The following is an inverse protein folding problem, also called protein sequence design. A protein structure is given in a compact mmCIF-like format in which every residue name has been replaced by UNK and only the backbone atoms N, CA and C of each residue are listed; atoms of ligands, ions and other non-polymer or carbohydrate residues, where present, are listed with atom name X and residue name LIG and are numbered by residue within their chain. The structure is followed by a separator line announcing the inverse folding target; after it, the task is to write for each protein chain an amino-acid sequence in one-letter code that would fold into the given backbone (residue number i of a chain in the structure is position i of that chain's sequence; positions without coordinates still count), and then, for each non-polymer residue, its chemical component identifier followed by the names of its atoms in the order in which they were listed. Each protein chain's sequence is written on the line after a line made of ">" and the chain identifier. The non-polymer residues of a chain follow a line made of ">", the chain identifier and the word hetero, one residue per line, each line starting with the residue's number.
data_IF_808458212419
#
_entry.id   IF_808458212419
#
_cell.length_a   1.000
_cell.length_b   1.000
_cell.length_c   1.000
_cell.angle_alpha   90.00
_cell.angle_beta   90.00
_cell.angle_gamma   90.00
#
_symmetry.space_group_name_H-M   'P 1'
#
loop_
_entity.id
_entity.type
_entity.pdbx_description
1 polymer ?
#
# COMPACT_ATOMS: atom_id res chain seq x y z
N UNK A 1 17.64 22.14 11.94
CA UNK A 1 16.45 21.49 10.80
C UNK A 1 15.39 21.59 11.72
N UNK A 2 14.18 21.20 11.04
CA UNK A 2 12.99 21.17 12.10
C UNK A 2 12.23 19.78 11.79
N UNK A 3 11.55 19.60 12.67
CA UNK A 3 11.41 18.01 12.58
C UNK A 3 10.60 17.43 11.28
N UNK A 4 9.92 17.94 10.76
CA UNK A 4 9.60 18.05 9.47
C UNK A 4 10.33 17.92 8.31
N UNK A 5 11.43 18.45 8.47
CA UNK A 5 12.51 18.22 7.66
C UNK A 5 13.53 16.95 7.80
N UNK A 6 13.22 16.12 9.30
CA UNK A 6 14.32 15.15 9.47
C UNK A 6 13.49 14.00 9.99
N UNK A 7 12.12 14.21 9.08
CA UNK A 7 11.14 12.80 9.03
C UNK A 7 11.28 11.98 8.24
N UNK A 8 11.29 12.84 6.63
CA UNK A 8 12.09 11.74 5.49
C UNK A 8 13.03 11.48 5.84
N UNK A 9 14.34 11.53 6.25
CA UNK A 9 15.28 11.26 6.73
C UNK A 9 15.57 10.29 7.37
N UNK A 10 14.89 10.26 8.37
CA UNK A 10 14.69 8.80 9.38
C UNK A 10 14.98 7.47 8.75
N UNK A 11 13.72 7.03 7.52
CA UNK A 11 14.11 5.72 7.19
C UNK A 11 15.33 5.63 6.08
N UNK A 12 15.69 6.71 5.81
CA UNK A 12 16.91 6.14 4.80
C UNK A 12 18.36 6.00 5.78
N UNK A 13 18.19 6.76 7.06
CA UNK A 13 19.48 6.88 8.62
C UNK A 13 19.50 5.65 8.67
N UNK A 14 18.18 5.01 8.95
CA UNK A 14 17.68 3.49 9.34
C UNK A 14 18.37 2.69 8.15
N UNK A 15 18.24 2.58 7.29
CA UNK A 15 18.67 1.87 5.95
C UNK A 15 20.46 2.36 5.61
N UNK A 16 20.63 2.87 6.16
CA UNK A 16 22.42 3.26 6.32
C UNK A 16 22.51 3.88 4.89
N UNK A 17 22.14 4.41 4.13
CA UNK A 17 21.88 4.85 2.86
C UNK A 17 22.13 6.90 2.59
N UNK A 18 21.87 7.09 3.43
CA UNK A 18 22.14 8.50 3.35
C UNK A 18 23.47 9.21 3.34
N UNK A 19 24.02 10.18 2.84
CA UNK A 19 25.18 10.76 2.84
C UNK A 19 25.36 11.16 3.98
N UNK A 20 27.04 11.68 4.38
CA UNK A 20 28.03 11.68 5.26
C UNK A 20 27.64 13.34 5.57
N UNK A 21 26.86 14.07 4.77
CA UNK A 21 27.09 15.76 5.26
C UNK A 21 25.81 15.56 5.59
N UNK A 22 24.10 14.86 4.93
CA UNK A 22 22.93 14.62 5.78
C UNK A 22 23.03 14.16 7.05
N UNK A 23 23.76 13.02 6.76
CA UNK A 23 23.94 12.13 8.65
C UNK A 23 24.07 13.59 9.20
N UNK A 24 25.56 13.89 9.51
CA UNK A 24 25.99 14.67 10.63
C UNK A 24 24.55 16.14 10.43
N UNK A 25 23.44 16.25 10.17
CA UNK A 25 22.59 17.58 10.01
C UNK A 25 21.72 16.75 10.76
N UNK A 26 21.42 15.16 10.19
CA UNK A 26 20.34 14.64 11.02
C UNK A 26 20.92 14.27 12.41
N UNK A 27 21.79 14.17 13.03
CA UNK A 27 22.81 13.73 14.28
C UNK A 27 22.64 14.97 15.14
N UNK A 28 23.16 16.15 14.69
CA UNK A 28 22.56 17.66 15.91
C UNK A 28 21.03 17.51 15.86
N UNK A 29 20.39 17.14 15.09
CA UNK A 29 19.01 17.33 15.21
C UNK A 29 18.73 16.04 16.38
N UNK A 30 18.91 14.94 16.45
CA UNK A 30 19.07 13.90 17.17
C UNK A 30 19.34 14.33 18.63
N UNK A 31 20.69 15.15 18.52
CA UNK A 31 20.58 15.72 19.81
C UNK A 31 20.04 16.43 20.81
N UNK A 32 19.14 16.87 20.18
CA UNK A 32 18.20 18.01 20.79
C UNK A 32 16.70 17.03 20.60
N UNK A 33 16.17 16.77 19.70
CA UNK A 33 15.14 16.41 19.86
C UNK A 33 14.37 14.93 20.36
N UNK A 34 13.82 14.39 21.32
CA UNK A 34 13.40 13.25 21.69
C UNK A 34 12.65 12.25 20.84
N UNK A 35 11.36 13.41 20.21
CA UNK A 35 10.47 12.38 19.11
C UNK A 35 11.21 11.69 17.79
N UNK A 36 12.03 12.86 17.33
CA UNK A 36 13.13 12.53 16.36
C UNK A 36 13.63 11.24 16.31
N UNK A 37 14.67 10.94 17.74
CA UNK A 37 15.30 9.49 17.98
C UNK A 37 14.01 8.23 18.34
N UNK A 38 13.23 8.15 18.91
CA UNK A 38 12.36 7.72 19.11
C UNK A 38 11.68 7.40 17.81
N UNK A 39 11.53 8.16 17.25
CA UNK A 39 11.11 7.88 15.71
C UNK A 39 11.60 6.82 14.33
N UNK A 40 13.32 7.26 14.70
CA UNK A 40 14.44 6.88 14.24
C UNK A 40 14.61 5.32 14.79
N UNK A 41 14.22 4.73 15.93
CA UNK A 41 14.71 3.67 16.79
C UNK A 41 13.25 2.55 16.32
N UNK A 42 12.33 3.19 15.68
CA UNK A 42 11.47 2.51 15.53
C UNK A 42 11.66 1.99 14.30
N UNK A 43 12.03 3.12 13.25
CA UNK A 43 12.49 2.58 11.77
C UNK A 43 13.58 1.69 11.86
N UNK A 44 14.57 1.36 12.84
CA UNK A 44 15.40 0.48 12.83
C UNK A 44 14.80 -0.54 13.03
N UNK A 45 13.93 -0.75 14.35
CA UNK A 45 13.19 -2.02 14.68
C UNK A 45 12.79 -2.36 13.76
N UNK A 46 11.52 -2.10 12.62
CA UNK A 46 11.22 -2.46 11.26
C UNK A 46 11.75 -2.88 10.43
N UNK A 47 13.16 -1.97 10.50
CA UNK A 47 14.49 -3.01 9.65
C UNK A 47 15.09 -4.24 10.04
N UNK A 48 14.79 -4.24 11.20
CA UNK A 48 15.54 -5.40 11.82
C UNK A 48 14.33 -6.68 11.83
N UNK A 49 13.08 -6.40 11.56
CA UNK A 49 11.80 -7.34 11.72
C UNK A 49 12.32 -7.47 10.10
N UNK A 50 12.40 -7.13 9.13
CA UNK A 50 12.19 -7.12 7.65
C UNK A 50 13.51 -7.76 7.61
N UNK A 51 14.52 -7.71 8.05
CA UNK A 51 16.14 -7.94 7.27
C UNK A 51 16.13 -9.37 8.32
N UNK A 52 15.49 -9.90 8.97
CA UNK A 52 15.10 -11.01 9.35
C UNK A 52 14.88 -12.20 9.04
N UNK A 53 14.45 -11.68 7.96
CA UNK A 53 13.55 -12.96 6.98
C UNK A 53 14.36 -13.51 6.58
N UNK A 54 14.76 -14.49 5.68
CA UNK A 54 15.52 -15.38 5.44
C UNK A 54 15.81 -15.15 3.63
N UNK A 55 17.26 -14.67 3.40
CA UNK A 55 16.76 -14.23 2.12
C UNK A 55 16.98 -15.16 1.00
N UNK A 56 16.08 -15.17 0.19
CA UNK A 56 16.40 -16.26 -0.85
C UNK A 56 17.20 -16.39 -2.07
N UNK A 57 17.69 -17.24 -2.55
CA UNK A 57 19.16 -17.00 -3.34
C UNK A 57 18.61 -16.90 -4.37
N UNK A 58 19.02 -15.35 -4.74
CA UNK A 58 19.36 -14.98 -6.60
C UNK A 58 19.94 -15.71 -7.39
N UNK A 59 19.10 -16.36 -8.47
CA UNK A 59 19.48 -16.67 -9.51
C UNK A 59 20.28 -15.88 -10.43
N UNK A 60 21.16 -16.96 -10.89
CA UNK A 60 22.14 -16.44 -11.53
C UNK A 60 22.37 -16.03 -13.08
N UNK A 61 23.21 -14.67 -12.82
CA UNK A 61 22.64 -14.04 -14.15
C UNK A 61 21.34 -13.05 -13.78
N UNK A 62 20.72 -13.18 -12.62
CA UNK A 62 19.30 -12.11 -12.44
C UNK A 62 19.88 -11.15 -12.65
N UNK A 63 20.86 -9.78 -11.78
CA UNK A 63 21.04 -8.73 -11.62
C UNK A 63 21.63 -8.39 -13.44
N UNK A 64 22.30 -9.11 -14.48
CA UNK A 64 22.19 -8.95 -16.00
C UNK A 64 21.18 -8.62 -16.59
N UNK A 65 19.89 -9.80 -16.47
CA UNK A 65 18.62 -9.59 -17.47
C UNK A 65 18.25 -8.65 -16.26
N UNK A 66 18.28 -7.76 -15.25
CA UNK A 66 17.07 -6.62 -14.50
C UNK A 66 18.18 -5.91 -15.36
N UNK A 67 19.32 -5.41 -15.30
CA UNK A 67 20.15 -4.23 -16.20
C UNK A 67 19.69 -4.31 -17.35
N UNK A 68 19.60 -5.51 -17.86
CA UNK A 68 19.43 -5.60 -19.68
C UNK A 68 17.76 -4.93 -20.18
N UNK A 69 17.17 -5.22 -18.63
CA UNK A 69 15.36 -5.34 -18.86
C UNK A 69 15.60 -3.34 -18.84
N UNK A 70 16.29 -2.67 -18.00
CA UNK A 70 16.23 -1.20 -17.58
C UNK A 70 16.14 -0.82 -18.95
N UNK A 71 15.12 0.43 -19.90
CA UNK A 71 15.33 0.83 -20.93
C UNK A 71 16.44 1.94 -20.57
N UNK A 72 17.52 1.96 -21.64
CA UNK A 72 18.72 2.57 -21.92
C UNK A 72 18.58 4.03 -21.54
N UNK A 73 18.72 4.97 -20.74
CA UNK A 73 19.15 6.41 -20.86
C UNK A 73 18.14 7.01 -21.67
N UNK A 74 16.92 7.24 -21.50
CA UNK A 74 15.86 8.24 -21.37
C UNK A 74 14.99 8.40 -20.39
N UNK A 75 14.92 9.70 -19.70
CA UNK A 75 13.82 9.86 -19.10
C UNK A 75 12.73 9.97 -19.32
N UNK A 76 11.86 8.97 -19.71
CA UNK A 76 10.72 8.40 -20.87
C UNK A 76 10.89 7.32 -21.12
N UNK A 77 11.60 6.34 -21.58
CA UNK A 77 11.71 5.18 -21.98
C UNK A 77 10.85 3.95 -21.41
N UNK A 78 10.34 4.37 -19.82
CA UNK A 78 9.82 3.38 -19.60
C UNK A 78 8.01 3.55 -20.20
N UNK A 79 7.60 4.32 -20.85
CA UNK A 79 6.75 4.52 -21.92
C UNK A 79 6.07 3.70 -22.89
N UNK A 80 5.89 2.50 -22.01
CA UNK A 80 5.17 1.32 -22.83
C UNK A 80 3.47 1.35 -22.32
N UNK A 81 3.20 1.15 -21.06
CA UNK A 81 1.92 1.16 -20.47
C UNK A 81 1.90 1.74 -18.94
N UNK A 82 3.14 2.11 -18.41
CA UNK A 82 3.50 3.06 -16.97
C UNK A 82 2.67 4.26 -17.42
N UNK A 83 3.49 5.23 -18.86
CA UNK A 83 2.56 6.33 -18.79
C UNK A 83 1.56 6.84 -19.48
N UNK A 84 0.67 5.29 -19.82
CA UNK A 84 -0.91 5.42 -20.39
C UNK A 84 -1.32 5.51 -18.66
N UNK A 85 -1.19 4.80 -17.65
CA UNK A 85 -1.36 5.09 -16.41
C UNK A 85 -1.07 6.68 -15.39
N UNK A 86 -0.36 7.44 -16.35
CA UNK A 86 0.13 8.35 -15.59
C UNK A 86 -1.34 9.54 -15.52
N UNK A 87 -1.91 9.37 -14.45
CA UNK A 87 -3.41 10.17 -14.46
C UNK A 87 -2.97 11.56 -15.02
N UNK A 88 -1.87 12.36 -13.93
CA UNK A 88 -1.63 13.67 -13.90
C UNK A 88 -1.11 14.04 -15.62
N UNK A 89 -0.41 13.39 -16.47
CA UNK A 89 -0.63 13.98 -17.89
C UNK A 89 -2.00 13.53 -18.48
N UNK A 90 -2.67 12.43 -18.36
CA UNK A 90 -4.46 12.33 -18.96
C UNK A 90 -4.99 13.26 -18.23
N UNK A 91 -5.10 13.84 -16.74
CA UNK A 91 -5.96 14.94 -16.57
C UNK A 91 -5.56 16.45 -17.12
N UNK A 92 -4.23 16.29 -17.27
CA UNK A 92 -3.64 17.90 -18.23
C UNK A 92 -3.95 17.74 -19.76
N UNK A 93 -4.01 16.37 -20.17
CA UNK A 93 -4.20 16.70 -21.60
C UNK A 93 -5.80 16.52 -22.13
N UNK A 94 -6.53 16.17 -20.99
CA UNK A 94 -8.13 16.09 -21.27
C UNK A 94 -8.85 17.12 -20.84
N UNK A 95 -8.01 18.31 -19.89
CA UNK A 95 -8.14 19.50 -19.69
C UNK A 95 -9.00 20.24 -20.61
N UNK A 96 -8.74 20.77 -21.99
CA UNK A 96 -9.53 21.17 -22.79
C UNK A 96 -10.03 20.73 -23.39
N UNK A 97 -10.43 19.18 -23.22
CA UNK A 97 -11.48 18.52 -24.06
C UNK A 97 -12.82 18.69 -22.77
N UNK A 98 -12.75 18.67 -21.27
CA UNK A 98 -13.33 18.85 -20.34
C UNK A 98 -13.84 20.47 -20.46
N UNK A 99 -12.86 21.24 -20.62
CA UNK A 99 -13.16 22.95 -20.88
C UNK A 99 -14.42 22.53 -22.00
N UNK A 100 -13.95 22.39 -23.33
CA UNK A 100 -14.57 22.75 -24.15
C UNK A 100 -16.24 22.22 -24.54
N UNK A 101 -16.45 20.70 -24.03
CA UNK A 101 -17.56 20.17 -23.32
C UNK A 101 -18.46 20.73 -22.15
N UNK A 102 -17.69 21.13 -21.58
CA UNK A 102 -18.88 22.55 -20.45
C UNK A 102 -18.91 23.67 -20.72
N UNK A 103 -18.33 24.44 -21.57
CA UNK A 103 -18.72 25.48 -22.30
C UNK A 103 -19.95 25.21 -23.21
N UNK A 104 -19.58 23.74 -24.27
CA UNK A 104 -20.77 23.42 -25.15
C UNK A 104 -21.95 23.20 -24.22
N UNK A 105 -21.58 22.41 -22.46
CA UNK A 105 -23.28 22.14 -21.95
C UNK A 105 -23.74 23.42 -21.28
N UNK A 106 -22.94 24.69 -21.09
CA UNK A 106 -23.45 25.74 -20.62
C UNK A 106 -24.15 26.60 -21.85
N UNK A 107 -23.96 26.26 -22.94
CA UNK A 107 -24.60 27.50 -24.46
C UNK A 107 -25.62 26.27 -24.38
N UNK A 108 -26.47 25.10 -23.85
CA UNK A 108 -27.00 24.18 -24.43
C UNK A 108 -26.74 23.53 -25.97
N UNK A 109 -25.61 23.54 -26.28
CA UNK A 109 -25.18 22.15 -27.72
C UNK A 109 -24.67 21.38 -27.12
N UNK A 110 -25.97 20.24 -26.91
CA UNK A 110 -25.91 18.87 -26.64
C UNK A 110 -26.92 18.26 -27.47
N UNK A 111 -25.82 17.49 -27.72
CA UNK A 111 -26.84 16.03 -28.04
C UNK A 111 -28.21 15.75 -26.99
N UNK A 112 -29.24 15.52 -27.92
CA UNK A 112 -30.73 15.42 -27.06
C UNK A 112 -30.57 13.62 -27.14
N UNK A 113 -29.81 13.47 -25.95
CA UNK A 113 -29.35 12.11 -25.50
C UNK A 113 -30.46 11.75 -24.16
N UNK A 114 -31.34 10.86 -24.32
CA UNK A 114 -32.00 10.26 -23.43
C UNK A 114 -31.01 9.43 -22.42
N UNK A 115 -31.49 9.95 -21.57
CA UNK A 115 -29.77 9.49 -19.97
C UNK A 115 -29.93 8.09 -20.07
N UNK A 116 -29.63 6.66 -20.75
CA UNK A 116 -29.17 5.93 -20.34
C UNK A 116 -28.61 5.67 -18.96
N UNK A 117 -28.83 5.77 -18.04
CA UNK A 117 -28.34 5.33 -16.57
C UNK A 117 -28.05 3.87 -16.69
N UNK A 118 -26.24 4.25 -16.94
CA UNK A 118 -25.61 3.23 -17.26
C UNK A 118 -24.15 3.49 -16.84
N UNK A 119 -24.06 3.00 -15.72
CA UNK A 119 -22.13 3.13 -14.80
C UNK A 119 -21.83 3.31 -13.82
N UNK A 120 -22.47 2.65 -12.92
CA UNK A 120 -22.73 2.36 -11.63
C UNK A 120 -22.43 0.74 -10.83
N UNK A 121 -23.45 0.12 -12.06
CA UNK A 121 -23.79 -1.35 -11.39
C UNK A 121 -22.51 -2.39 -12.05
N UNK A 122 -22.42 -1.68 -12.98
CA UNK A 122 -21.09 -3.19 -14.12
C UNK A 122 -19.67 -3.37 -13.22
N UNK A 123 -19.22 -1.97 -12.32
CA UNK A 123 -17.84 -2.32 -11.66
C UNK A 123 -18.52 -2.51 -10.04
N UNK A 124 -19.47 -2.63 -9.83
CA UNK A 124 -20.02 -3.35 -8.29
C UNK A 124 -19.97 -5.01 -8.80
N UNK A 125 -20.62 -5.55 -9.88
CA UNK A 125 -20.87 -6.48 -9.94
C UNK A 125 -19.66 -7.27 -10.36
N UNK A 126 -18.69 -6.59 -11.51
CA UNK A 126 -17.56 -7.42 -11.47
C UNK A 126 -16.66 -7.75 -10.25
N UNK A 127 -16.87 -6.51 -9.55
CA UNK A 127 -16.06 -6.88 -7.79
C UNK A 127 -16.74 -7.78 -7.16
N UNK A 128 -18.43 -8.05 -7.38
CA UNK A 128 -18.67 -9.38 -6.37
C UNK A 128 -18.30 -10.62 -7.14
N UNK A 129 -18.14 -10.38 -8.67
CA UNK A 129 -17.91 -11.40 -9.54
C UNK A 129 -16.21 -11.90 -8.96
N UNK A 130 -15.48 -11.64 -9.09
CA UNK A 130 -14.26 -11.81 -8.39
C UNK A 130 -13.71 -12.45 -7.20
N UNK A 131 -14.53 -11.19 -6.50
CA UNK A 131 -14.69 -12.03 -4.88
C UNK A 131 -15.11 -13.06 -4.83
N UNK A 132 -16.19 -13.62 -5.57
CA UNK A 132 -16.78 -14.95 -5.53
C UNK A 132 -16.36 -15.83 -6.38
N UNK A 133 -15.61 -15.48 -6.73
CA UNK A 133 -14.54 -16.73 -7.97
C UNK A 133 -13.08 -16.82 -7.16
N UNK A 134 -12.48 -15.96 -6.44
CA UNK A 134 -11.54 -16.52 -6.04
C UNK A 134 -11.79 -17.46 -4.54
N UNK A 135 -12.98 -17.36 -3.74
CA UNK A 135 -13.56 -17.61 -2.58
C UNK A 135 -14.00 -18.55 -2.55
N UNK A 136 -14.03 -19.64 -4.47
CA UNK A 136 -14.49 -20.90 -4.49
C UNK A 136 -13.19 -22.05 -4.40
N UNK A 137 -12.42 -21.48 -4.33
CA UNK A 137 -10.80 -22.24 -4.21
C UNK A 137 -10.30 -22.42 -3.27
N UNK A 138 -10.75 -20.68 -2.40
CA UNK A 138 -9.70 -21.27 -0.91
C UNK A 138 -10.27 -21.74 0.10
N UNK A 139 -11.29 -22.61 -0.12
CA UNK A 139 -12.32 -23.51 0.98
C UNK A 139 -12.33 -22.39 2.31
N UNK A 140 -11.86 -21.50 2.37
CA UNK A 140 -12.91 -20.53 3.47
C UNK A 140 -14.43 -20.30 3.43
N UNK A 141 -15.21 -21.35 4.12
CA UNK A 141 -16.00 -21.57 3.91
C UNK A 141 -17.04 -20.35 4.89
N UNK A 142 -16.40 -19.74 5.59
CA UNK A 142 -17.54 -18.91 6.96
C UNK A 142 -17.55 -17.24 6.01
N UNK A 143 -17.96 -16.57 5.32
CA UNK A 143 -18.41 -14.96 5.55
C UNK A 143 -18.15 -14.25 6.69
N UNK A 144 -18.35 -15.02 7.79
CA UNK A 144 -17.83 -14.11 9.24
C UNK A 144 -16.26 -13.82 9.15
N UNK A 145 -15.59 -14.93 9.13
CA UNK A 145 -14.17 -14.45 8.74
C UNK A 145 -13.57 -13.53 8.20
N UNK A 146 -14.39 -13.50 6.82
CA UNK A 146 -14.16 -12.42 5.70
C UNK A 146 -14.44 -11.16 6.28
N UNK A 147 -15.68 -10.92 6.52
CA UNK A 147 -16.31 -9.72 7.48
C UNK A 147 -15.44 -9.00 8.94
N UNK A 148 -15.00 -10.28 9.57
CA UNK A 148 -13.74 -10.18 10.34
C UNK A 148 -12.28 -9.70 10.09
N UNK A 149 -12.12 -10.15 9.25
CA UNK A 149 -10.32 -9.63 8.78
C UNK A 149 -10.63 -8.30 8.08
N UNK A 150 -11.92 -7.92 7.59
CA UNK A 150 -12.11 -6.65 6.54
C UNK A 150 -12.26 -5.95 8.19
N UNK A 151 -13.12 -5.77 9.27
CA UNK A 151 -13.26 -5.14 10.41
C UNK A 151 -11.89 -4.65 10.63
N UNK A 152 -10.94 -5.84 11.18
CA UNK A 152 -9.69 -5.97 11.22
C UNK A 152 -8.84 -4.66 10.72
N UNK A 153 -8.97 -4.34 9.39
CA UNK A 153 -7.84 -3.17 8.50
C UNK A 153 -8.76 -2.15 9.28
N UNK A 154 -9.97 -1.70 9.17
CA UNK A 154 -10.81 -0.83 9.68
C UNK A 154 -10.77 -0.25 10.67
N UNK A 155 -10.52 -0.76 11.59
CA UNK A 155 -10.88 -0.12 13.02
C UNK A 155 -9.29 -1.12 13.51
N UNK A 156 -8.39 -0.08 13.08
CA UNK A 156 -6.72 -0.04 13.38
C UNK A 156 -6.51 0.33 14.83
N UNK A 157 -7.39 1.08 15.56
CA UNK A 157 -7.36 1.62 16.87
C UNK A 157 -7.36 0.81 18.28
N UNK A 158 -7.80 -0.21 17.90
CA UNK A 158 -8.21 -1.89 18.95
C UNK A 158 -7.91 -2.44 19.13
N UNK A 159 -6.65 -2.82 18.34
CA UNK A 159 -5.66 -4.44 18.49
C UNK A 159 -4.97 -3.95 19.48
N UNK A 160 -5.23 -4.66 20.54
CA UNK A 160 -3.55 -5.03 21.24
C UNK A 160 -2.76 -5.84 20.50
N UNK A 161 -1.18 -5.69 20.33
CA UNK A 161 -0.44 -6.48 19.78
C UNK A 161 -0.41 -8.34 19.45
N UNK A 162 -1.24 -8.31 20.72
CA UNK A 162 -0.92 -10.07 20.69
C UNK A 162 -1.95 -11.23 20.06
N UNK A 163 -3.46 -9.86 19.55
CA UNK A 163 -4.23 -10.82 18.55
C UNK A 163 -4.04 -10.41 17.74
N UNK A 164 -3.29 -9.58 16.65
CA UNK A 164 -2.86 -9.53 15.57
C UNK A 164 -1.67 -10.42 15.02
N UNK A 165 -1.02 -11.05 16.10
CA UNK A 165 -0.11 -12.23 15.59
C UNK A 165 -0.91 -13.16 15.57
N UNK A 166 -1.58 -13.73 16.49
CA UNK A 166 -2.08 -15.10 16.72
C UNK A 166 -2.80 -15.26 15.04
N UNK A 167 -3.60 -14.16 14.80
CA UNK A 167 -4.45 -14.04 13.64
C UNK A 167 -3.89 -14.26 12.84
N UNK A 168 -2.41 -13.89 12.37
CA UNK A 168 -1.57 -13.86 11.01
C UNK A 168 -0.82 -15.21 11.23
N UNK A 169 -0.56 -15.87 12.68
CA UNK A 169 -0.13 -16.80 12.28
C UNK A 169 -0.54 -18.70 12.54
N UNK A 170 -1.96 -18.11 13.05
CA UNK A 170 -2.59 -19.43 13.41
C UNK A 170 -3.90 -19.07 12.14
N UNK A 171 -3.85 -19.71 10.67
CA UNK A 171 -4.36 -19.85 10.13
C UNK A 171 -6.21 -20.81 10.28
N UNK A 172 -5.98 -21.57 11.84
CA UNK A 172 -6.86 -21.80 12.51
C UNK A 172 -7.66 -21.50 13.96
N UNK A 173 -8.38 -21.02 14.48
CA UNK A 173 -8.78 -20.39 15.74
C UNK A 173 -8.94 -21.81 16.51
N UNK A 174 -7.55 -21.62 17.62
CA UNK A 174 -7.63 -22.34 18.95
C UNK A 174 -8.65 -22.16 19.71
N UNK A 175 -9.65 -22.74 19.91
CA UNK A 175 -11.15 -22.03 20.70
C UNK A 175 -10.57 -21.84 22.21
N UNK A 176 -11.22 -20.79 22.47
CA UNK A 176 -10.87 -20.45 24.49
C UNK A 176 -10.96 -21.99 25.45
N UNK A 177 -9.93 -22.39 26.14
CA UNK A 177 -9.91 -22.98 27.04
C UNK A 177 -10.80 -23.14 28.19
N UNK A 178 -11.96 -23.90 28.26
CA UNK A 178 -12.90 -24.06 29.01
C UNK A 178 -12.47 -24.36 30.37
N UNK A 179 -12.47 -23.89 31.54
CA UNK A 179 -11.88 -24.69 32.66
C UNK A 179 -13.65 -24.84 33.21
N UNK A 180 -14.05 -25.86 33.53
CA UNK A 180 -14.83 -26.51 34.37
C UNK A 180 -15.06 -28.06 34.20
N UNK A 181 -14.04 -28.76 35.09
CA UNK A 181 -15.34 -29.82 35.84
C UNK A 181 -14.36 -30.57 37.28
N UNK A 182 -14.35 -30.19 38.20
CA UNK A 182 -14.16 -30.54 39.71
C UNK A 182 -15.16 -32.18 40.10
N UNK A 183 -14.68 -32.91 40.32
CA UNK A 183 -15.21 -34.17 41.09
C UNK A 183 -16.36 -34.89 39.89
N UNK A 184 -16.28 -36.34 40.18
CA UNK A 184 -15.72 -37.16 40.78
C UNK A 184 -15.64 -38.50 40.22
#
# INVERSE_FOLDING_TARGET
>A
MTCRQAEPLLARAADGTLDAERSRVLARHLDGCADCRSALDMQRAMREVLTARRQAPTPLGFAARVMASLPEGEPGAAAGWLDALNWRAWTLRLAPVAGALFVGAALGIGPSAEVAETGTSEFSELVAAWVSEEAIDTGTTDREELETATRLWQDGDELTDDLLIDVLLAGEPSGPLSAAEAGR
#
